data_IF_850637035779
#
_entry.id   IF_850637035779
#
_cell.length_a   1.000
_cell.length_b   1.000
_cell.length_c   1.000
_cell.angle_alpha   90.00
_cell.angle_beta   90.00
_cell.angle_gamma   90.00
#
_symmetry.space_group_name_H-M   'P 1'
#
loop_
_entity.id
_entity.type
_entity.pdbx_description
1 polymer ?
#
# COMPACT_ATOMS: atom_id res chain seq x y z
N UNK A 1 -12.92 -5.86 1.12
CA UNK A 1 -11.78 -6.83 0.75
C UNK A 1 -12.47 -8.03 -0.26
N UNK A 2 -11.90 -8.06 -1.09
CA UNK A 2 -12.29 -8.88 -2.61
C UNK A 2 -12.26 -10.27 -2.55
N UNK A 3 -12.17 -10.56 -1.38
CA UNK A 3 -11.53 -11.66 -0.82
C UNK A 3 -12.78 -11.88 0.33
N UNK A 4 -12.90 -11.21 0.96
CA UNK A 4 -14.10 -11.25 2.27
C UNK A 4 -13.73 -10.63 3.67
N UNK A 5 -12.62 -10.44 3.92
CA UNK A 5 -11.75 -10.18 5.33
C UNK A 5 -12.57 -8.75 4.87
N UNK A 6 -12.75 -8.96 6.58
CA UNK A 6 -12.89 -7.72 7.18
C UNK A 6 -12.43 -7.23 8.47
N UNK A 7 -12.08 -5.70 8.74
CA UNK A 7 -11.63 -5.33 10.13
C UNK A 7 -12.42 -4.93 10.80
N UNK A 8 -12.29 -4.60 12.05
CA UNK A 8 -13.43 -4.83 13.21
C UNK A 8 -12.36 -3.62 14.43
N UNK A 9 -12.86 -2.76 14.89
CA UNK A 9 -11.92 -2.14 16.20
C UNK A 9 -13.31 -2.20 17.19
N UNK A 10 -11.75 -2.88 18.42
CA UNK A 10 -12.69 -2.75 19.54
C UNK A 10 -12.74 -1.12 20.45
N UNK A 11 -13.94 -1.31 21.65
CA UNK A 11 -13.92 0.15 22.00
C UNK A 11 -12.34 0.94 22.59
N UNK A 12 -11.39 0.68 22.70
CA UNK A 12 -10.02 0.84 23.09
C UNK A 12 -9.65 0.97 21.66
N UNK A 13 -10.11 0.65 20.22
CA UNK A 13 -9.57 0.73 19.37
C UNK A 13 -8.62 -0.37 18.68
N UNK A 14 -8.20 -1.23 19.50
CA UNK A 14 -7.81 -2.49 19.17
C UNK A 14 -8.24 -3.16 17.87
N UNK A 15 -7.33 -3.34 16.54
CA UNK A 15 -7.59 -4.19 15.65
C UNK A 15 -7.80 -5.09 15.69
N UNK A 16 -8.84 -6.00 15.36
CA UNK A 16 -9.17 -7.53 15.14
C UNK A 16 -9.71 -7.81 13.59
N UNK A 17 -9.29 -8.74 12.51
CA UNK A 17 -9.63 -9.06 11.76
C UNK A 17 -10.07 -10.52 11.63
N UNK A 18 -11.23 -10.70 10.75
CA UNK A 18 -12.61 -11.65 10.37
C UNK A 18 -11.88 -12.17 8.86
N UNK A 19 -11.58 -13.50 8.51
CA UNK A 19 -11.53 -13.63 6.91
C UNK A 19 -12.76 -13.38 6.59
N UNK A 20 -13.95 -13.00 7.04
CA UNK A 20 -15.32 -13.14 6.16
C UNK A 20 -16.27 -12.98 6.87
N UNK A 21 -17.21 -12.37 6.50
CA UNK A 21 -18.25 -12.35 7.50
C UNK A 21 -19.28 -13.63 8.37
N UNK A 22 -19.27 -13.22 9.39
CA UNK A 22 -19.65 -14.35 10.55
C UNK A 22 -18.81 -15.51 10.66
N UNK A 23 -17.07 -15.01 10.29
CA UNK A 23 -15.69 -16.02 10.69
C UNK A 23 -15.37 -15.39 11.96
N UNK A 24 -14.86 -16.14 13.05
CA UNK A 24 -13.96 -15.42 14.16
C UNK A 24 -13.09 -14.10 13.79
N UNK A 25 -13.63 -13.45 14.62
CA UNK A 25 -12.32 -12.17 14.92
C UNK A 25 -11.08 -13.21 15.32
N UNK A 26 -9.91 -12.43 14.94
CA UNK A 26 -8.95 -12.56 15.55
C UNK A 26 -7.98 -11.11 15.94
N UNK A 27 -7.72 -11.29 17.18
CA UNK A 27 -6.51 -10.15 17.52
C UNK A 27 -5.31 -10.06 16.48
N UNK A 28 -5.02 -8.81 16.52
CA UNK A 28 -3.96 -8.54 15.49
C UNK A 28 -3.43 -8.01 16.96
N UNK A 29 -2.15 -8.45 16.76
CA UNK A 29 -0.87 -8.81 17.55
C UNK A 29 0.25 -7.73 17.28
N UNK A 30 0.92 -7.37 17.90
CA UNK A 30 2.67 -6.88 17.97
C UNK A 30 3.67 -8.29 18.26
N UNK A 31 4.91 -8.04 18.02
CA UNK A 31 5.83 -9.07 17.98
C UNK A 31 6.20 -9.44 20.10
N UNK A 32 5.46 -8.58 20.67
CA UNK A 32 6.10 -9.17 22.01
C UNK A 32 4.12 -9.49 22.22
N UNK A 33 3.19 -10.07 21.63
CA UNK A 33 1.41 -10.49 21.62
C UNK A 33 0.91 -9.02 22.04
N UNK A 34 1.29 -8.17 22.35
CA UNK A 34 0.23 -6.72 22.93
C UNK A 34 -0.97 -6.69 21.75
N UNK A 35 -2.09 -6.76 22.03
CA UNK A 35 -2.75 -5.66 21.17
C UNK A 35 -2.79 -4.72 20.68
N UNK A 36 -2.98 -4.20 18.98
CA UNK A 36 -2.27 -3.24 18.53
C UNK A 36 -3.59 -2.13 18.02
N UNK A 37 -3.61 -0.97 17.68
CA UNK A 37 -4.46 0.08 18.12
C UNK A 37 -3.57 0.74 16.18
N UNK A 38 -4.23 0.70 15.36
CA UNK A 38 -3.84 1.72 14.08
C UNK A 38 -4.57 2.59 13.93
N UNK A 39 -6.07 3.01 14.54
CA UNK A 39 -7.11 3.70 14.57
C UNK A 39 -6.88 4.45 16.00
N UNK A 40 -5.80 5.74 16.39
CA UNK A 40 -5.30 6.51 17.21
C UNK A 40 -5.15 7.73 17.11
N UNK A 41 -5.81 8.85 17.70
CA UNK A 41 -5.50 10.12 17.97
C UNK A 41 -4.30 11.07 19.12
N UNK A 42 -3.16 11.36 18.37
CA UNK A 42 -2.36 11.59 19.08
C UNK A 42 -1.98 12.92 18.90
N UNK A 43 -2.26 14.42 20.78
CA UNK A 43 -1.75 15.28 19.98
C UNK A 43 -1.39 15.72 21.01
N UNK A 44 -0.44 17.28 20.51
CA UNK A 44 0.61 17.56 21.68
C UNK A 44 0.75 19.17 21.11
N UNK A 45 0.11 20.58 21.97
CA UNK A 45 0.18 21.57 21.57
C UNK A 45 -0.71 22.11 20.13
N UNK A 46 -0.25 22.35 19.23
CA UNK A 46 -0.74 22.25 17.98
C UNK A 46 -0.56 21.73 16.79
N UNK A 47 0.10 20.02 17.14
CA UNK A 47 0.45 19.30 16.71
C UNK A 47 -1.02 18.28 16.58
N UNK A 48 -1.51 17.21 16.41
CA UNK A 48 -2.55 16.11 15.68
C UNK A 48 -1.67 15.25 14.35
N UNK A 49 -1.89 14.24 15.43
CA UNK A 49 -1.79 12.74 14.31
C UNK A 49 -3.10 12.31 14.20
N UNK A 50 -3.64 11.59 14.20
CA UNK A 50 -4.83 10.96 13.40
C UNK A 50 -4.52 9.35 12.64
N UNK A 51 -4.56 8.76 13.13
CA UNK A 51 -4.74 7.49 12.13
C UNK A 51 -5.88 7.05 11.72
N UNK A 52 -6.45 6.43 11.17
CA UNK A 52 -7.73 5.85 10.75
C UNK A 52 -7.63 4.32 9.81
N UNK A 53 -7.98 3.15 9.93
CA UNK A 53 -8.04 1.89 9.56
C UNK A 53 -9.40 2.11 8.32
N UNK A 54 -8.81 1.98 6.76
CA UNK A 54 -9.89 2.32 6.34
C UNK A 54 -10.14 0.69 5.03
N UNK A 55 -9.43 0.27 5.31
CA UNK A 55 -9.29 -0.93 4.70
C UNK A 55 -8.29 -2.37 5.05
N UNK A 56 -8.96 -3.34 5.07
CA UNK A 56 -7.91 -5.08 5.07
C UNK A 56 -8.16 -5.41 3.33
N UNK A 57 -7.00 -6.33 3.53
CA UNK A 57 -7.38 -6.93 1.98
C UNK A 57 -6.51 -8.20 2.13
N UNK A 58 -6.74 -9.32 1.80
CA UNK A 58 -5.94 -10.75 1.74
C UNK A 58 -5.08 -11.05 0.35
N UNK A 59 -3.62 -11.07 0.55
CA UNK A 59 -3.00 -11.36 -0.23
C UNK A 59 -1.81 -12.36 0.47
N UNK A 60 -1.11 -13.05 -0.92
CA UNK A 60 -0.28 -13.70 -0.25
C UNK A 60 0.76 -13.31 -1.09
N UNK A 61 2.25 -13.30 -0.28
CA UNK A 61 3.32 -12.59 -0.49
C UNK A 61 4.36 -13.81 -0.41
N UNK A 62 5.33 -14.27 -1.23
CA UNK A 62 6.24 -15.33 -1.54
C UNK A 62 5.50 -16.39 -0.51
N UNK A 63 4.46 -17.28 -1.06
CA UNK A 63 4.17 -18.45 -0.54
C UNK A 63 3.19 -18.23 0.95
N UNK A 64 3.29 -17.20 1.31
CA UNK A 64 2.66 -16.56 3.34
C UNK A 64 1.68 -15.57 3.04
N UNK A 65 0.52 -16.24 3.19
CA UNK A 65 -0.50 -15.40 3.17
C UNK A 65 -0.84 -14.42 4.58
N UNK A 66 -0.91 -13.31 4.43
CA UNK A 66 -1.14 -11.90 4.77
C UNK A 66 -2.70 -11.26 4.45
N UNK A 67 -2.65 -10.74 5.82
CA UNK A 67 -3.76 -9.50 5.79
C UNK A 67 -3.06 -8.35 5.99
N UNK A 68 -3.15 -7.47 4.39
CA UNK A 68 -2.58 -6.18 4.33
C UNK A 68 -3.68 -5.36 4.78
N UNK A 69 -3.60 -4.50 5.65
CA UNK A 69 -3.94 -3.05 6.32
C UNK A 69 -3.62 -1.74 5.69
N UNK A 70 -4.65 -0.83 5.53
CA UNK A 70 -4.64 0.32 4.91
C UNK A 70 -4.87 1.06 5.71
N UNK A 71 -4.10 2.05 6.55
CA UNK A 71 -4.38 2.95 7.19
C UNK A 71 -4.35 4.60 6.65
N UNK A 72 -4.96 5.59 7.14
CA UNK A 72 -5.45 6.75 6.37
C UNK A 72 -4.33 7.68 8.01
N UNK A 73 -3.17 8.28 7.68
CA UNK A 73 -2.75 9.12 8.40
C UNK A 73 -2.73 10.63 8.20
N UNK A 74 -3.43 11.35 9.12
CA UNK A 74 -3.87 12.77 9.03
C UNK A 74 -3.13 13.69 10.24
N UNK A 75 -1.98 14.31 9.62
CA UNK A 75 -1.16 15.34 10.31
C UNK A 75 -1.34 16.89 9.83
N UNK A 76 -1.72 17.18 11.63
CA UNK A 76 -1.65 18.85 11.26
C UNK A 76 -0.94 19.43 12.57
N UNK A 77 -0.50 20.54 11.68
CA UNK A 77 0.72 21.18 12.95
C UNK A 77 -0.03 22.95 12.47
N UNK A 78 -0.78 23.41 13.57
CA UNK A 78 -1.52 24.31 13.29
C UNK A 78 -2.54 24.70 12.67
N UNK A 79 -2.89 25.27 11.53
CA UNK A 79 -3.49 25.66 10.58
C UNK A 79 -3.28 24.33 9.11
N UNK A 80 -2.05 23.97 9.34
CA UNK A 80 -2.05 23.03 7.92
C UNK A 80 -2.08 21.93 8.30
N UNK A 81 -2.52 20.73 7.25
CA UNK A 81 -3.14 19.58 7.07
C UNK A 81 -2.62 18.89 5.94
N UNK A 82 -1.74 17.67 6.94
CA UNK A 82 -0.96 17.02 5.21
C UNK A 82 -1.98 15.41 6.10
N UNK A 83 -2.06 14.83 4.45
CA UNK A 83 -3.01 13.45 4.58
C UNK A 83 -1.61 12.31 3.94
N UNK A 84 -1.17 11.13 4.39
CA UNK A 84 -0.85 9.99 3.98
C UNK A 84 -1.72 8.63 3.88
N UNK A 85 -0.81 7.89 3.58
CA UNK A 85 -1.61 6.46 4.02
C UNK A 85 -0.51 5.48 4.02
N UNK A 86 -0.84 4.66 5.06
CA UNK A 86 0.40 3.76 5.55
C UNK A 86 -0.49 2.43 5.00
N UNK A 87 1.00 1.45 4.69
CA UNK A 87 0.55 0.14 4.76
C UNK A 87 1.58 -0.65 5.26
N UNK A 88 0.44 -1.96 5.94
CA UNK A 88 1.33 -3.05 6.64
C UNK A 88 0.56 -4.52 6.49
N UNK A 89 1.50 -5.66 6.61
CA UNK A 89 1.61 -6.78 5.91
C UNK A 89 0.90 -7.58 7.89
N UNK A 90 -0.01 -8.20 8.30
CA UNK A 90 -0.11 -8.88 9.31
C UNK A 90 -0.53 -10.77 9.06
N UNK A 91 1.02 -11.19 9.62
CA UNK A 91 0.59 -12.76 8.64
C UNK A 91 -0.47 -13.52 9.22
N UNK A 92 -1.33 -13.99 8.60
CA UNK A 92 -2.90 -14.45 8.89
C UNK A 92 -2.16 -16.04 9.45
N UNK A 93 -1.60 -16.38 9.76
CA UNK A 93 -0.95 -17.95 10.70
C UNK A 93 -0.68 -17.18 12.21
N UNK A 94 -0.41 -16.11 12.39
CA UNK A 94 -0.03 -15.79 13.50
C UNK A 94 -0.10 -14.46 14.00
N UNK A 95 -1.12 -13.75 13.23
CA UNK A 95 -1.95 -12.58 13.43
C UNK A 95 -1.09 -11.32 14.39
N UNK A 96 0.67 -11.22 13.65
CA UNK A 96 1.41 -10.75 14.31
C UNK A 96 1.99 -9.39 12.92
N UNK A 97 2.09 -8.35 13.05
CA UNK A 97 1.92 -7.14 12.27
C UNK A 97 3.73 -7.43 11.97
N UNK A 98 3.91 -7.68 10.67
CA UNK A 98 5.15 -7.35 10.05
C UNK A 98 5.55 -6.06 9.73
N UNK A 99 6.32 -5.47 10.67
CA UNK A 99 6.87 -3.85 10.24
C UNK A 99 7.83 -3.98 9.13
N UNK A 100 8.39 -5.07 8.35
CA UNK A 100 8.87 -5.04 7.47
C UNK A 100 8.65 -4.44 6.10
N UNK A 101 7.20 -4.54 6.31
CA UNK A 101 6.42 -4.56 5.19
C UNK A 101 5.39 -3.07 5.38
N UNK A 102 6.03 -2.21 6.48
CA UNK A 102 5.48 -1.13 6.51
C UNK A 102 5.65 -0.28 5.10
N UNK A 103 4.58 0.60 4.63
CA UNK A 103 5.36 1.13 3.35
C UNK A 103 4.35 2.76 3.87
N UNK A 104 4.73 3.82 3.23
CA UNK A 104 4.35 5.18 2.92
C UNK A 104 3.90 5.62 1.61
N UNK A 105 2.55 6.45 1.41
CA UNK A 105 2.15 6.75 0.29
C UNK A 105 1.45 7.91 0.19
N UNK A 106 1.91 9.35 -0.30
CA UNK A 106 1.12 9.96 -0.22
C UNK A 106 0.06 10.14 -1.63
N UNK A 107 0.22 9.49 -2.41
CA UNK A 107 -0.56 9.58 -3.51
C UNK A 107 -1.64 8.18 -3.37
N UNK A 108 -2.78 8.96 -2.71
CA UNK A 108 -4.00 7.51 -2.74
C UNK A 108 -4.16 6.32 -4.04
N UNK A 109 -3.82 7.06 -4.99
CA UNK A 109 -4.39 6.68 -6.36
C UNK A 109 -3.71 5.44 -6.27
N UNK A 110 -2.03 4.77 -5.93
CA UNK A 110 -1.16 3.93 -5.91
C UNK A 110 -1.93 2.83 -5.16
N UNK A 111 -3.05 3.01 -4.31
CA UNK A 111 -3.41 1.80 -3.45
C UNK A 111 -4.83 1.42 -4.11
N UNK A 112 -5.86 2.29 -4.32
CA UNK A 112 -7.02 1.83 -4.99
C UNK A 112 -6.98 0.44 -5.41
N UNK A 113 -6.13 0.39 -6.59
CA UNK A 113 -6.79 -0.84 -7.14
C UNK A 113 -6.44 -1.95 -6.29
N UNK A 114 -5.18 -1.86 -5.27
CA UNK A 114 -4.80 -3.00 -4.46
C UNK A 114 -6.07 -3.16 -3.84
N UNK A 115 -6.26 -2.34 -2.88
CA UNK A 115 -7.74 -2.37 -1.62
C UNK A 115 -9.45 -2.23 -2.75
N UNK A 116 -9.34 -1.85 -3.87
CA UNK A 116 -10.66 -1.84 -4.14
C UNK A 116 -11.83 -0.63 -3.71
N UNK A 117 -11.18 0.50 -3.42
CA UNK A 117 -11.72 1.28 -2.89
C UNK A 117 -11.53 2.40 -3.33
N UNK A 118 -12.38 3.48 -3.70
CA UNK A 118 -12.29 4.63 -4.06
C UNK A 118 -11.35 5.31 -2.74
N UNK A 119 -10.38 5.54 -2.79
CA UNK A 119 -9.22 6.47 -1.46
C UNK A 119 -9.66 7.59 -1.65
N UNK A 120 -9.34 8.50 -2.56
CA UNK A 120 -9.34 9.85 -2.69
C UNK A 120 -10.72 10.44 -2.69
N UNK A 121 -11.79 10.09 -2.92
CA UNK A 121 -13.37 10.23 -3.12
C UNK A 121 -13.60 10.41 -4.18
N UNK A 122 -12.97 10.75 -5.21
CA UNK A 122 -13.40 11.62 -6.81
C UNK A 122 -14.14 10.46 -7.22
N UNK A 123 -14.87 9.39 -7.11
CA UNK A 123 -15.93 8.64 -7.70
C UNK A 123 -15.31 7.58 -8.53
N UNK A 124 -14.13 7.20 -8.49
CA UNK A 124 -13.69 6.02 -9.34
C UNK A 124 -12.61 5.12 -8.64
N UNK A 125 -12.41 3.91 -8.65
CA UNK A 125 -11.16 3.40 -8.62
C UNK A 125 -10.36 3.09 -9.21
N UNK A 126 -9.10 4.02 -9.35
CA UNK A 126 -7.67 4.25 -9.97
C UNK A 126 -7.60 2.52 -10.55
N UNK A 127 -7.49 2.18 -11.53
CA UNK A 127 -7.15 0.89 -12.30
C UNK A 127 -5.50 1.68 -13.22
N UNK A 128 -4.61 0.56 -13.09
CA UNK A 128 -3.67 0.60 -14.19
C UNK A 128 -3.84 -0.06 -15.17
N UNK A 129 -4.00 0.30 -16.38
CA UNK A 129 -3.92 -0.63 -17.54
C UNK A 129 -2.67 -0.56 -18.33
N UNK A 130 -2.49 -1.82 -18.04
CA UNK A 130 -0.78 -2.40 -18.92
C UNK A 130 -1.10 -1.45 -20.44
N UNK A 131 -2.03 -0.96 -21.13
CA UNK A 131 -2.71 -1.01 -22.06
C UNK A 131 -2.22 0.49 -22.28
N UNK A 132 -1.99 1.50 -21.88
CA UNK A 132 -1.46 2.92 -21.60
C UNK A 132 -0.14 3.31 -21.12
N UNK A 133 0.57 1.85 -21.06
CA UNK A 133 2.22 1.97 -21.18
C UNK A 133 2.59 2.11 -22.07
N UNK A 134 3.90 2.70 -22.03
CA UNK A 134 5.24 3.01 -22.98
C UNK A 134 6.53 2.06 -22.80
N UNK A 135 6.53 1.60 -23.62
CA UNK A 135 8.24 0.71 -23.47
C UNK A 135 9.69 1.74 -22.85
N UNK A 136 10.08 1.08 -21.83
CA UNK A 136 11.45 2.41 -21.47
C UNK A 136 12.78 1.49 -21.92
N UNK A 137 12.39 0.04 -21.99
CA UNK A 137 13.85 -0.70 -22.52
C UNK A 137 12.70 -2.56 -22.70
N UNK A 138 14.09 -2.59 -23.52
CA UNK A 138 13.87 -3.93 -23.81
C UNK A 138 14.93 -5.01 -24.20
N UNK A 139 14.89 -6.21 -23.53
CA UNK A 139 16.05 -7.04 -23.58
C UNK A 139 16.49 -8.14 -24.42
N UNK A 140 17.37 -8.84 -24.75
CA UNK A 140 17.56 -9.09 -25.81
C UNK A 140 16.72 -10.41 -26.19
N UNK A 141 15.66 -10.74 -25.39
CA UNK A 141 14.80 -12.13 -25.62
C UNK A 141 13.10 -11.60 -25.64
N UNK A 142 13.31 -10.05 -26.14
CA UNK A 142 12.10 -8.84 -26.37
C UNK A 142 10.73 -9.27 -24.97
N UNK A 143 11.41 -9.25 -23.82
CA UNK A 143 10.87 -8.98 -22.85
C UNK A 143 10.96 -6.98 -22.77
N UNK A 144 9.91 -6.48 -22.03
CA UNK A 144 9.89 -5.04 -21.92
C UNK A 144 9.44 -5.04 -20.88
N UNK A 145 10.59 -3.84 -20.18
CA UNK A 145 10.15 -2.43 -19.13
C UNK A 145 9.33 -1.82 -19.73
N UNK A 146 7.99 -1.71 -18.93
CA UNK A 146 6.97 -0.84 -19.52
C UNK A 146 6.51 0.32 -18.60
N UNK A 147 6.45 1.33 -18.91
CA UNK A 147 5.86 2.64 -17.77
C UNK A 147 4.26 3.38 -18.39
N UNK A 148 3.87 3.84 -17.18
CA UNK A 148 2.71 4.36 -17.60
C UNK A 148 2.45 5.88 -17.54
N UNK A 149 2.25 6.58 -17.31
CA UNK A 149 2.29 8.18 -17.33
C UNK A 149 2.43 8.68 -16.37
N UNK A 150 2.05 7.81 -15.20
CA UNK A 150 1.95 8.49 -13.67
C UNK A 150 3.37 7.13 -12.88
N UNK A 151 3.97 7.29 -13.76
CA UNK A 151 5.31 5.96 -13.30
C UNK A 151 5.43 4.58 -12.85
N UNK A 152 4.06 3.97 -13.19
CA UNK A 152 4.01 2.92 -12.88
C UNK A 152 5.00 2.03 -13.77
N UNK A 153 5.81 0.85 -13.40
CA UNK A 153 5.79 -0.11 -13.93
C UNK A 153 5.55 -1.40 -14.66
N UNK A 154 5.58 -2.00 -15.72
CA UNK A 154 5.11 -3.32 -15.94
C UNK A 154 6.28 -4.37 -16.77
N UNK A 155 6.00 -5.33 -16.32
CA UNK A 155 6.60 -5.73 -17.29
C UNK A 155 5.77 -6.63 -18.11
N UNK A 156 6.36 -6.97 -19.89
CA UNK A 156 5.68 -7.35 -20.57
C UNK A 156 6.52 -8.28 -21.58
N UNK A 157 6.00 -9.69 -21.15
CA UNK A 157 6.89 -10.95 -21.98
C UNK A 157 5.83 -11.43 -23.02
N UNK A 158 6.61 -11.83 -23.91
CA UNK A 158 4.91 -11.80 -25.39
C UNK A 158 3.99 -11.49 -25.32
N UNK A 159 2.44 -11.86 -24.62
CA UNK A 159 1.10 -11.52 -24.62
C UNK A 159 1.19 -11.35 -23.01
N UNK A 160 1.60 -11.74 -22.27
CA UNK A 160 1.71 -11.44 -20.76
C UNK A 160 2.11 -10.13 -20.32
N UNK A 161 1.30 -9.43 -19.32
CA UNK A 161 2.04 -7.90 -18.95
C UNK A 161 1.82 -8.23 -17.73
N UNK A 162 2.75 -7.93 -16.68
CA UNK A 162 2.74 -8.14 -15.15
C UNK A 162 3.31 -6.59 -14.61
N UNK A 163 2.79 -6.18 -13.79
CA UNK A 163 2.79 -4.91 -13.01
C UNK A 163 3.86 -5.50 -12.10
N UNK A 164 4.85 -4.36 -11.65
CA UNK A 164 6.33 -4.36 -10.91
C UNK A 164 5.16 -3.82 -9.46
N UNK A 165 5.23 -4.55 -8.68
CA UNK A 165 4.53 -4.08 -7.14
C UNK A 165 5.51 -4.37 -5.86
N UNK A 166 5.13 -3.66 -5.01
CA UNK A 166 6.55 -3.64 -3.55
C UNK A 166 5.44 -4.75 -2.98
N UNK A 167 5.59 -5.62 -2.01
CA UNK A 167 6.02 -6.78 -1.47
C UNK A 167 4.38 -6.20 -0.62
N UNK A 168 3.98 -5.21 0.08
CA UNK A 168 2.59 -4.44 0.06
C UNK A 168 1.49 -4.06 -0.88
N UNK A 169 1.96 -4.73 -2.39
CA UNK A 169 0.60 -4.79 -3.52
C UNK A 169 0.87 -3.23 -3.97
N UNK A 170 1.59 -2.54 -3.42
CA UNK A 170 1.75 -0.88 -3.78
C UNK A 170 2.54 -0.90 -5.44
N UNK A 171 2.10 0.04 -5.72
CA UNK A 171 3.02 0.25 -7.19
C UNK A 171 4.66 0.93 -7.27
N UNK A 172 5.18 -0.07 -7.76
CA UNK A 172 6.79 0.96 -7.59
C UNK A 172 7.01 1.66 -8.79
N UNK A 173 7.25 3.20 -8.32
CA UNK A 173 7.99 4.38 -8.87
C UNK A 173 9.11 4.25 -8.59
N UNK A 174 9.86 3.60 -9.92
CA UNK A 174 11.73 4.07 -9.70
C UNK A 174 12.00 4.78 -10.68
N UNK A 175 10.96 5.77 -11.21
CA UNK A 175 10.98 6.79 -11.78
C UNK A 175 11.20 8.54 -11.21
N UNK A 176 11.99 8.39 -9.93
CA UNK A 176 11.49 9.83 -9.46
C UNK A 176 12.61 10.87 -9.02
N UNK A 177 12.33 11.97 -9.44
CA UNK A 177 13.23 13.40 -8.62
C UNK A 177 12.92 13.75 -7.18
N UNK A 178 13.97 13.38 -6.44
CA UNK A 178 13.31 14.20 -5.40
C UNK A 178 14.69 15.83 -5.06
N UNK A 179 14.38 16.67 -4.75
CA UNK A 179 14.90 18.15 -4.93
C UNK A 179 15.02 18.93 -3.60
N UNK A 180 15.85 18.71 -3.04
CA UNK A 180 16.57 19.78 -1.94
C UNK A 180 17.18 20.96 -2.15
N UNK A 181 17.32 21.78 -0.60
CA UNK A 181 17.68 22.94 -0.94
C UNK A 181 19.34 23.54 -1.64
N UNK A 182 19.88 22.39 -1.55
CA UNK A 182 21.41 21.91 -2.59
C UNK A 182 21.63 21.44 -3.20
N UNK A 183 20.29 20.70 -3.89
CA UNK A 183 20.72 19.59 -5.49
C UNK A 183 19.46 18.86 -5.57
N UNK A 184 19.24 17.78 -6.21
CA UNK A 184 18.38 16.77 -6.84
C UNK A 184 18.85 15.55 -6.59
N UNK A 185 18.06 14.78 -6.23
CA UNK A 185 18.38 13.03 -6.23
C UNK A 185 17.11 12.65 -7.38
N UNK A 186 17.93 11.93 -9.17
CA UNK A 186 17.12 11.25 -9.47
C UNK A 186 17.19 9.98 -9.97
N UNK A 187 16.32 8.83 -9.87
CA UNK A 187 16.05 7.67 -10.08
C UNK A 187 15.45 7.66 -11.23
N UNK A 188 15.91 6.06 -12.20
CA UNK A 188 15.39 6.01 -13.45
C UNK A 188 15.25 4.31 -13.45
N UNK A 189 14.78 3.82 -13.69
CA UNK A 189 14.96 2.25 -14.37
C UNK A 189 15.17 1.91 -15.87
N UNK A 190 16.88 1.55 -15.92
CA UNK A 190 17.03 1.74 -17.37
C UNK A 190 17.15 0.50 -18.34
N UNK A 191 16.32 -0.73 -17.36
CA UNK A 191 16.54 -2.14 -17.74
C UNK A 191 15.80 -3.15 -17.26
N UNK A 192 15.51 -3.81 -18.10
CA UNK A 192 14.57 -5.12 -17.73
C UNK A 192 15.83 -6.33 -18.58
N UNK A 193 15.79 -7.07 -17.81
CA UNK A 193 16.54 -8.96 -18.15
C UNK A 193 15.50 -10.07 -17.81
N UNK A 194 15.70 -11.13 -18.47
CA UNK A 194 15.21 -12.36 -18.18
C UNK A 194 15.70 -13.38 -17.64
#
# INVERSE_FOLDING_TARGET
DTKGALAYLDSSKNLFIASGAGQTKQAVLDFSGGLISFDETYSLGNFTDKREVLAVESATVGGTDYYKVLVKNTTTFGSDTSTAYETVNIKQSTMIVDWGTFSYYVDPKKLESAFQIDIDGDGTITTISSSSTTAIATDTTGAQLRQTSDGSLFIKDGDSTFQITSPDGGYVDLNFTDTFTDGSFKSEAIAVQK
#
